data_IF_933834507638
#
_entry.id   IF_933834507638
#
_cell.length_a   1.000
_cell.length_b   1.000
_cell.length_c   1.000
_cell.angle_alpha   90.00
_cell.angle_beta   90.00
_cell.angle_gamma   90.00
#
_symmetry.space_group_name_H-M   'P 1'
#
loop_
_entity.id
_entity.type
_entity.pdbx_description
1 polymer ?
#
# COMPACT_ATOMS: atom_id res chain seq x y z
N UNK A 1 29.25 -28.01 52.80
CA UNK A 1 28.42 -28.34 51.97
C UNK A 1 27.93 -27.05 51.39
N UNK A 2 28.46 -26.05 50.37
CA UNK A 2 29.01 -25.09 49.49
C UNK A 2 27.43 -25.79 48.01
N UNK A 3 26.44 -24.86 48.54
CA UNK A 3 25.11 -25.31 47.45
C UNK A 3 25.61 -24.32 46.15
N UNK A 4 25.80 -24.65 45.24
CA UNK A 4 25.90 -24.01 43.57
C UNK A 4 24.76 -23.32 43.61
N UNK A 5 25.62 -21.55 43.03
CA UNK A 5 24.75 -20.68 43.03
C UNK A 5 23.97 -20.61 41.61
N UNK A 6 22.80 -20.57 41.27
CA UNK A 6 22.51 -21.07 40.11
C UNK A 6 22.27 -19.65 39.33
N UNK A 7 23.06 -20.09 38.48
CA UNK A 7 23.55 -18.56 37.25
C UNK A 7 22.71 -18.88 36.83
N UNK A 8 21.67 -17.21 36.81
CA UNK A 8 20.20 -16.64 36.11
C UNK A 8 20.88 -16.38 34.89
N UNK A 9 20.01 -17.46 33.71
CA UNK A 9 20.10 -17.68 32.56
C UNK A 9 19.56 -16.13 31.59
N UNK A 10 21.14 -15.62 31.11
CA UNK A 10 20.24 -14.13 30.43
C UNK A 10 19.62 -14.58 29.16
N UNK A 11 18.57 -13.66 29.40
CA UNK A 11 17.66 -13.71 28.17
C UNK A 11 18.81 -13.52 26.80
N UNK A 12 18.84 -14.25 25.90
CA UNK A 12 19.54 -14.47 24.77
C UNK A 12 18.58 -12.96 23.60
N UNK A 13 19.47 -12.06 23.10
CA UNK A 13 19.17 -10.82 22.60
C UNK A 13 18.54 -11.29 21.53
N UNK A 14 17.48 -11.12 21.42
CA UNK A 14 16.92 -11.67 19.69
C UNK A 14 17.71 -10.98 18.93
N UNK A 15 17.95 -11.69 18.50
CA UNK A 15 19.20 -11.29 16.87
C UNK A 15 17.80 -10.10 16.27
N UNK A 16 18.40 -9.07 15.78
CA UNK A 16 17.83 -7.80 15.16
C UNK A 16 17.74 -8.82 14.04
N UNK A 17 16.37 -9.17 13.01
CA UNK A 17 16.77 -10.00 12.08
C UNK A 17 16.85 -8.67 11.02
N UNK A 18 17.73 -9.14 10.46
CA UNK A 18 18.77 -8.15 9.01
C UNK A 18 17.96 -7.33 8.55
N UNK A 19 18.12 -5.68 8.74
CA UNK A 19 17.91 -4.98 7.56
C UNK A 19 17.90 -4.71 6.22
N UNK A 20 18.71 -6.17 6.15
CA UNK A 20 19.71 -6.19 4.74
C UNK A 20 19.11 -6.30 3.38
N UNK A 21 17.53 -6.57 3.64
CA UNK A 21 16.52 -7.15 2.25
C UNK A 21 15.37 -6.18 2.18
N UNK A 22 15.69 -5.19 2.73
CA UNK A 22 14.26 -4.26 2.65
C UNK A 22 14.40 -3.60 1.63
N UNK A 23 15.19 -3.40 0.77
CA UNK A 23 14.96 -2.60 -0.71
C UNK A 23 14.41 -3.81 -1.69
N UNK A 24 14.42 -5.13 -1.32
CA UNK A 24 13.45 -5.92 -1.78
C UNK A 24 11.88 -6.33 -1.97
N UNK A 25 11.92 -5.63 -0.84
CA UNK A 25 10.43 -5.07 -0.42
C UNK A 25 9.95 -4.07 -1.18
N UNK A 26 10.96 -2.86 -1.35
CA UNK A 26 10.59 -1.59 -2.23
C UNK A 26 10.41 -1.94 -3.57
N UNK A 27 11.30 -3.19 -4.45
CA UNK A 27 11.11 -3.28 -5.59
C UNK A 27 9.83 -4.18 -5.83
N UNK A 28 9.46 -4.69 -4.61
CA UNK A 28 7.87 -5.30 -4.63
C UNK A 28 6.91 -4.50 -4.85
N UNK A 29 7.01 -3.25 -3.56
CA UNK A 29 6.38 -2.21 -4.25
C UNK A 29 6.24 -1.57 -5.25
N UNK A 30 7.09 -1.26 -5.38
CA UNK A 30 7.38 -0.12 -6.99
C UNK A 30 6.31 -0.95 -8.01
N UNK A 31 7.03 -2.66 -8.19
CA UNK A 31 6.37 -3.42 -9.43
C UNK A 31 4.73 -3.69 -8.97
N UNK A 32 4.12 -3.48 -7.72
CA UNK A 32 2.62 -3.26 -7.10
C UNK A 32 2.16 -2.00 -8.05
N UNK A 33 3.07 -1.17 -7.75
CA UNK A 33 2.83 0.52 -8.56
C UNK A 33 2.53 0.67 -9.87
N UNK A 34 3.62 0.09 -10.13
CA UNK A 34 3.45 0.07 -11.88
C UNK A 34 2.37 -0.75 -12.28
N UNK A 35 2.24 -2.18 -12.12
CA UNK A 35 1.14 -2.85 -12.53
C UNK A 35 -0.28 -2.48 -11.96
N UNK A 36 -0.56 -1.51 -10.58
CA UNK A 36 -1.61 -0.48 -10.75
C UNK A 36 -1.62 0.18 -11.45
N UNK A 37 -0.91 0.95 -12.37
CA UNK A 37 -0.78 2.16 -12.90
C UNK A 37 -0.96 1.35 -14.27
N UNK A 38 -0.60 0.10 -14.57
CA UNK A 38 -0.49 -0.04 -16.30
C UNK A 38 -1.76 -1.19 -16.29
N UNK A 39 -2.51 -1.49 -15.27
CA UNK A 39 -4.15 -2.10 -15.24
C UNK A 39 -4.61 -0.70 -15.32
N UNK A 40 -4.66 0.49 -14.65
CA UNK A 40 -4.95 1.59 -14.80
C UNK A 40 -5.20 2.38 -16.24
N UNK A 41 -4.38 2.41 -17.19
CA UNK A 41 -3.58 2.52 -18.39
C UNK A 41 -4.38 2.42 -19.08
N UNK A 42 -4.59 0.34 -19.03
CA UNK A 42 -5.73 -0.53 -19.90
C UNK A 42 -6.68 0.13 -20.01
N UNK A 43 -7.28 0.21 -18.88
CA UNK A 43 -8.74 0.03 -19.08
C UNK A 43 -9.37 1.65 -19.17
N UNK A 44 -8.65 2.91 -18.67
CA UNK A 44 -8.59 3.81 -19.25
C UNK A 44 -8.33 4.20 -21.08
N UNK A 45 -7.70 3.20 -21.42
CA UNK A 45 -7.62 3.40 -23.15
C UNK A 45 -8.44 2.34 -23.71
N UNK A 46 -9.05 1.56 -23.44
CA UNK A 46 -10.15 0.36 -24.07
C UNK A 46 -11.46 0.57 -23.26
N UNK A 47 -11.34 1.32 -22.41
CA UNK A 47 -12.91 1.40 -22.10
C UNK A 47 -13.65 2.69 -21.68
N UNK A 48 -14.41 3.46 -22.49
CA UNK A 48 -15.20 4.61 -22.11
C UNK A 48 -15.77 5.02 -20.84
N UNK A 49 -15.49 6.37 -20.79
CA UNK A 49 -15.79 6.53 -18.91
C UNK A 49 -17.22 6.19 -18.67
N UNK A 50 -17.67 5.48 -17.93
CA UNK A 50 -19.11 5.33 -17.42
C UNK A 50 -19.36 4.06 -17.57
N UNK A 51 -18.39 3.16 -18.63
CA UNK A 51 -18.72 1.97 -19.03
C UNK A 51 -18.32 0.72 -18.09
N UNK A 52 -19.01 -0.09 -18.30
CA UNK A 52 -19.17 -1.64 -17.66
C UNK A 52 -18.96 -2.55 -18.91
N UNK A 53 -18.28 -3.62 -18.16
CA UNK A 53 -18.15 -5.51 -19.26
C UNK A 53 -17.92 -5.78 -18.09
N UNK A 54 -19.14 -6.64 -18.09
CA UNK A 54 -19.68 -8.03 -17.32
C UNK A 54 -18.82 -8.97 -17.81
N UNK A 55 -17.98 -9.18 -16.26
CA UNK A 55 -16.73 -10.45 -16.54
C UNK A 55 -17.26 -11.39 -15.78
N UNK A 56 -18.49 -11.58 -14.81
CA UNK A 56 -19.34 -12.39 -14.34
C UNK A 56 -20.56 -12.19 -13.80
N UNK A 57 -21.23 -12.94 -13.54
CA UNK A 57 -23.21 -12.00 -13.30
C UNK A 57 -22.45 -11.31 -11.87
N UNK A 58 -21.82 -11.59 -10.65
CA UNK A 58 -21.25 -11.13 -9.96
C UNK A 58 -20.00 -9.97 -9.78
N UNK A 59 -19.22 -10.04 -11.08
CA UNK A 59 -18.41 -8.83 -11.31
C UNK A 59 -18.34 -8.19 -12.55
N UNK A 60 -18.10 -7.10 -12.51
CA UNK A 60 -17.96 -5.71 -13.46
C UNK A 60 -17.15 -5.51 -13.56
N UNK A 61 -16.04 -5.05 -14.71
CA UNK A 61 -14.99 -4.29 -15.06
C UNK A 61 -16.00 -3.57 -15.46
N UNK A 62 -15.02 -2.04 -14.37
CA UNK A 62 -16.09 -0.75 -14.54
C UNK A 62 -14.72 0.80 -14.94
N UNK A 63 -14.83 1.66 -15.47
CA UNK A 63 -13.97 2.66 -15.40
C UNK A 63 -15.29 3.82 -14.92
N UNK A 64 -14.34 3.83 -14.22
CA UNK A 64 -15.20 5.65 -13.02
C UNK A 64 -14.32 6.11 -12.51
N UNK A 65 -14.40 7.34 -12.30
CA UNK A 65 -13.38 8.26 -11.36
C UNK A 65 -13.98 8.69 -9.89
N UNK A 66 -12.99 8.23 -9.34
CA UNK A 66 -13.57 8.32 -7.84
C UNK A 66 -12.62 9.07 -6.72
N UNK A 67 -13.12 10.88 -6.75
CA UNK A 67 -12.41 11.50 -5.70
C UNK A 67 -12.37 11.82 -4.99
N UNK A 68 -13.14 10.66 -4.12
CA UNK A 68 -12.75 10.79 -2.66
C UNK A 68 -12.23 9.75 -2.21
N UNK A 69 -12.70 8.92 -0.85
CA UNK A 69 -12.66 7.92 -0.69
C UNK A 69 -12.89 6.54 -0.99
N UNK A 70 -12.91 5.26 -0.29
CA UNK A 70 -13.40 4.39 -0.29
C UNK A 70 -15.25 4.49 -0.95
N UNK A 71 -15.94 3.36 -1.66
CA UNK A 71 -17.13 4.00 -1.50
C UNK A 71 -17.76 5.08 -1.80
N UNK A 72 -16.88 5.98 -2.20
CA UNK A 72 -17.09 7.55 -2.96
C UNK A 72 -17.26 8.47 -1.60
N UNK A 73 -17.05 8.18 -0.55
CA UNK A 73 -16.79 9.07 0.67
C UNK A 73 -16.28 10.15 0.31
N UNK A 74 -16.35 10.96 1.03
CA UNK A 74 -16.10 12.59 0.36
C UNK A 74 -16.07 13.10 -0.65
N UNK A 75 -16.55 12.39 -2.41
CA UNK A 75 -16.88 13.03 -2.99
C UNK A 75 -17.39 13.83 -3.35
N UNK A 76 -17.91 14.50 -2.91
CA UNK A 76 -18.50 15.70 -2.75
C UNK A 76 -18.15 16.79 -1.85
N UNK A 77 -16.87 16.75 -1.16
CA UNK A 77 -16.66 17.22 -0.35
C UNK A 77 -16.01 18.76 -0.65
N UNK A 78 -15.98 19.71 -2.09
CA UNK A 78 -15.60 20.64 -1.95
C UNK A 78 -14.44 20.81 -2.93
N UNK A 79 -13.33 19.58 -3.33
CA UNK A 79 -12.49 19.40 -4.02
C UNK A 79 -10.74 19.45 -2.74
N UNK A 80 -10.99 19.77 -1.40
CA UNK A 80 -9.63 19.65 -0.56
C UNK A 80 -9.62 18.17 -0.11
N UNK A 81 -10.36 17.15 0.12
CA UNK A 81 -10.12 15.45 -0.14
C UNK A 81 -9.39 14.97 -1.12
N UNK A 82 -9.24 15.48 -2.03
CA UNK A 82 -7.89 15.19 -2.84
C UNK A 82 -7.03 15.74 -2.21
N UNK A 83 -6.22 16.78 -1.87
CA UNK A 83 -5.07 17.00 -1.03
C UNK A 83 -5.11 16.06 0.14
N UNK A 84 -5.84 15.73 0.90
CA UNK A 84 -5.89 15.41 2.24
C UNK A 84 -5.58 14.00 2.08
N UNK A 85 -6.01 13.49 1.09
CA UNK A 85 -5.97 12.09 0.85
C UNK A 85 -5.06 11.39 -0.15
N UNK A 86 -4.43 12.41 -0.66
CA UNK A 86 -3.03 12.46 -1.14
C UNK A 86 -1.64 12.36 -0.19
N UNK A 87 -1.79 13.20 0.94
CA UNK A 87 -1.14 13.34 1.71
C UNK A 87 -1.03 12.46 2.74
N UNK A 88 -2.34 11.92 2.87
CA UNK A 88 -2.39 10.67 3.81
C UNK A 88 -1.93 9.37 3.57
N UNK A 89 -2.07 8.98 1.90
CA UNK A 89 -1.70 8.11 0.79
C UNK A 89 0.05 8.40 1.60
N UNK A 90 0.47 9.26 0.70
CA UNK A 90 2.19 9.35 1.06
C UNK A 90 2.85 9.34 2.89
N UNK A 91 1.72 9.61 3.53
CA UNK A 91 2.13 9.38 5.26
C UNK A 91 2.12 8.13 5.24
N UNK A 92 1.35 7.12 5.05
CA UNK A 92 1.13 5.66 4.95
C UNK A 92 2.18 5.36 4.44
N UNK A 93 2.63 5.34 3.28
CA UNK A 93 3.37 4.48 2.03
C UNK A 93 4.58 5.42 3.03
N UNK A 94 5.17 6.25 3.76
CA UNK A 94 6.09 6.25 4.20
C UNK A 94 6.92 5.83 5.68
N UNK A 95 5.19 5.71 6.25
CA UNK A 95 5.48 5.02 7.82
C UNK A 95 5.56 3.34 7.27
N UNK A 96 4.97 2.69 6.39
CA UNK A 96 4.87 1.35 6.06
C UNK A 96 6.31 1.34 5.97
N UNK A 97 7.10 1.90 4.68
CA UNK A 97 8.70 1.83 3.87
C UNK A 97 9.64 1.72 5.25
N UNK A 98 9.54 2.84 5.79
CA UNK A 98 10.18 2.62 7.68
C UNK A 98 9.95 1.61 8.52
N UNK A 99 9.06 1.26 8.76
CA UNK A 99 9.02 -0.41 9.25
C UNK A 99 9.41 -1.18 8.55
N UNK A 100 9.16 -1.47 7.16
CA UNK A 100 10.20 -2.44 6.30
C UNK A 100 11.51 -2.42 6.46
N UNK A 101 11.92 -1.02 6.27
CA UNK A 101 13.75 -0.23 6.82
C UNK A 101 14.12 -1.21 7.95
N UNK A 102 13.17 -1.09 8.71
CA UNK A 102 13.57 -1.19 10.22
C UNK A 102 13.41 -2.83 10.82
N UNK A 103 13.14 -3.58 9.89
CA UNK A 103 12.67 -4.69 9.69
C UNK A 103 11.69 -5.70 10.91
N UNK A 104 10.59 -4.51 10.96
CA UNK A 104 9.32 -4.87 11.71
C UNK A 104 8.20 -5.44 11.04
N UNK A 105 7.69 -6.13 11.76
CA UNK A 105 6.53 -7.07 11.09
C UNK A 105 7.10 -8.61 10.41
N UNK A 106 6.46 -9.27 10.61
CA UNK A 106 6.72 -10.95 10.48
C UNK A 106 6.29 -11.07 8.75
N UNK A 107 6.20 -11.77 8.05
CA UNK A 107 6.66 -12.33 6.81
C UNK A 107 4.92 -11.84 5.93
N UNK A 108 4.28 -12.03 6.36
CA UNK A 108 2.44 -12.34 6.00
C UNK A 108 2.45 -10.08 6.18
N UNK A 109 3.04 -9.71 7.18
CA UNK A 109 2.65 -8.61 7.77
C UNK A 109 3.97 -7.35 6.27
N UNK A 110 4.63 -7.79 6.10
CA UNK A 110 5.81 -7.00 5.18
C UNK A 110 5.10 -7.59 3.89
N UNK A 111 4.66 -8.22 3.76
CA UNK A 111 3.62 -8.46 2.48
C UNK A 111 2.24 -6.90 2.11
N UNK A 112 1.80 -7.39 2.79
CA UNK A 112 0.46 -6.27 3.12
C UNK A 112 1.21 -4.69 3.62
N UNK A 113 1.97 -4.57 3.75
CA UNK A 113 3.15 -3.41 4.03
C UNK A 113 3.36 -3.06 2.14
N UNK A 114 3.95 -3.72 1.65
CA UNK A 114 4.33 -3.92 -0.26
C UNK A 114 3.26 -3.48 -0.40
N UNK A 115 1.97 -4.20 -0.23
CA UNK A 115 0.76 -4.22 -1.37
C UNK A 115 -0.11 -2.62 -0.88
N UNK A 116 -0.36 -2.31 0.42
CA UNK A 116 -0.40 -0.89 0.98
C UNK A 116 0.16 0.10 0.50
N UNK A 117 1.91 0.00 0.45
CA UNK A 117 2.35 1.04 -0.39
C UNK A 117 2.24 1.21 -1.48
N UNK A 118 2.12 0.32 -2.65
CA UNK A 118 1.53 0.03 -4.04
C UNK A 118 0.09 0.88 -4.31
N UNK A 119 -0.77 0.14 -3.61
CA UNK A 119 -2.04 1.12 -3.88
C UNK A 119 -2.23 2.73 -3.38
N UNK A 120 -1.72 2.85 -2.29
CA UNK A 120 -1.53 3.75 -2.19
C UNK A 120 -0.62 5.05 -2.73
N UNK A 121 0.42 4.81 -3.29
CA UNK A 121 1.04 5.86 -4.11
C UNK A 121 0.54 5.42 -5.92
N UNK A 122 -0.23 4.10 -6.02
CA UNK A 122 -0.94 4.29 -7.18
C UNK A 122 -2.20 4.93 -7.27
N UNK A 123 -2.58 5.20 -6.00
CA UNK A 123 -4.00 5.74 -5.82
C UNK A 123 -3.71 7.83 -5.45
N UNK A 124 -2.51 7.59 -5.01
CA UNK A 124 -1.43 9.60 -5.22
C UNK A 124 -1.71 9.85 -6.54
N UNK A 125 -0.36 9.15 -7.16
CA UNK A 125 -0.17 9.06 -8.84
C UNK A 125 -1.53 9.10 -9.64
N UNK A 126 -2.66 9.12 -9.60
CA UNK A 126 -3.86 9.08 -10.29
C UNK A 126 -4.37 10.45 -9.56
N UNK A 127 -4.63 10.76 -8.28
CA UNK A 127 -4.87 11.86 -7.68
C UNK A 127 -4.34 12.83 -7.98
N UNK A 128 -2.80 13.09 -8.41
CA UNK A 128 -1.71 14.30 -8.86
C UNK A 128 -2.00 14.34 -10.14
N UNK A 129 -2.54 13.54 -11.28
CA UNK A 129 -2.29 13.80 -12.77
C UNK A 129 -3.78 14.23 -12.95
N UNK A 130 -5.02 13.79 -12.65
CA UNK A 130 -5.94 13.44 -12.99
C UNK A 130 -7.04 14.18 -12.21
N UNK A 131 -6.57 14.36 -10.23
CA UNK A 131 -7.75 14.93 -9.67
C UNK A 131 -8.74 13.59 -8.78
N UNK A 132 -8.55 12.38 -9.28
CA UNK A 132 -9.29 11.41 -8.64
C UNK A 132 -8.45 9.81 -9.38
N UNK A 133 -9.18 9.00 -8.80
CA UNK A 133 -8.68 7.12 -8.96
C UNK A 133 -9.38 6.87 -9.84
N UNK A 134 -8.44 5.93 -10.61
CA UNK A 134 -9.31 5.15 -11.40
C UNK A 134 -9.69 4.06 -11.36
#
# INVERSE_FOLDING_TARGET
MTSPSARAAQPRPVAAASSDRWWLWMVIAASMLALDQGVKWIVAQNLPLGASIAVTEWFNLVHVLNPGAAFSFLADAGGWQRHALTVLGVAVSVVLAGLLWRGVGSPVERVAYVGLIGGALGNVVDRVRIGAVV
#
